data_IF_111657240875
#
_entry.id   IF_111657240875
#
_cell.length_a   1.000
_cell.length_b   1.000
_cell.length_c   1.000
_cell.angle_alpha   90.00
_cell.angle_beta   90.00
_cell.angle_gamma   90.00
#
_symmetry.space_group_name_H-M   'P 1'
#
loop_
_entity.id
_entity.type
_entity.pdbx_description
1 polymer ?
#
# COMPACT_ATOMS: atom_id res chain seq x y z
N UNK A 1 -7.40 50.85 68.95
CA UNK A 1 -6.32 51.47 68.54
C UNK A 1 -4.69 51.10 67.92
N UNK A 2 -4.13 51.15 67.16
CA UNK A 2 -2.82 50.24 66.66
C UNK A 2 -3.30 48.59 66.31
N UNK A 3 -3.37 48.67 64.95
CA UNK A 3 -2.61 48.28 63.29
C UNK A 3 -1.63 46.91 63.67
N UNK A 4 -1.52 45.82 62.55
CA UNK A 4 -0.96 45.31 61.93
C UNK A 4 -1.26 45.28 60.28
N UNK A 5 -0.12 45.31 59.62
CA UNK A 5 -0.04 45.12 58.16
C UNK A 5 0.31 43.64 58.19
N UNK A 6 -0.49 42.87 56.94
CA UNK A 6 0.36 41.92 55.94
C UNK A 6 -0.12 42.64 54.68
N UNK A 7 1.05 42.07 53.86
CA UNK A 7 1.09 42.41 52.18
C UNK A 7 1.02 40.66 52.16
N UNK A 8 -0.15 40.23 51.09
CA UNK A 8 -0.55 39.57 50.62
C UNK A 8 0.11 39.51 49.68
N UNK A 9 1.37 38.70 49.01
CA UNK A 9 1.50 38.27 47.40
C UNK A 9 0.58 37.25 47.06
N UNK A 10 0.25 37.83 45.65
CA UNK A 10 -0.30 36.34 45.26
C UNK A 10 0.57 35.69 43.75
N UNK A 11 0.82 34.67 44.33
CA UNK A 11 1.60 33.84 43.75
C UNK A 11 0.85 32.52 42.60
N UNK A 12 0.67 32.77 41.57
CA UNK A 12 -0.36 32.17 40.97
C UNK A 12 0.78 30.67 40.37
N UNK A 13 -0.23 29.84 41.07
CA UNK A 13 0.59 28.59 40.75
C UNK A 13 -0.11 27.90 39.51
N UNK A 14 0.84 27.94 38.24
CA UNK A 14 0.27 26.95 37.34
C UNK A 14 0.33 25.62 37.49
N UNK A 15 -1.51 24.98 37.40
CA UNK A 15 -1.75 23.60 37.06
C UNK A 15 -1.14 22.99 35.92
N UNK A 16 -0.21 22.32 35.85
CA UNK A 16 0.28 21.57 34.98
C UNK A 16 -0.43 20.60 34.82
N UNK A 17 -1.54 20.59 34.19
CA UNK A 17 -2.57 19.10 33.38
C UNK A 17 -1.07 18.18 32.71
N UNK A 18 -0.94 17.60 33.40
CA UNK A 18 -0.18 16.33 32.01
C UNK A 18 -1.11 15.49 31.65
N UNK A 19 -1.68 15.61 30.68
CA UNK A 19 -2.56 14.90 30.08
C UNK A 19 -1.09 13.98 29.19
N UNK A 20 -1.59 12.67 29.79
CA UNK A 20 -0.69 11.44 28.82
C UNK A 20 -1.30 10.93 27.67
N UNK A 21 -0.46 11.74 26.89
CA UNK A 21 -1.26 10.94 25.51
C UNK A 21 -0.50 10.05 25.44
N UNK A 22 -1.37 8.65 24.75
CA UNK A 22 -1.12 7.70 25.02
C UNK A 22 -0.29 7.25 23.63
N UNK A 23 0.88 7.07 23.17
CA UNK A 23 1.88 6.54 22.49
C UNK A 23 1.64 5.38 21.25
N UNK A 24 0.47 5.80 20.20
CA UNK A 24 0.63 4.66 19.53
C UNK A 24 2.19 4.45 18.90
N UNK A 25 2.91 3.39 17.88
CA UNK A 25 4.02 3.01 18.07
C UNK A 25 4.26 3.73 17.26
N UNK A 26 5.14 4.12 16.79
CA UNK A 26 5.77 4.78 16.05
C UNK A 26 6.26 3.99 14.11
N UNK A 27 5.36 3.03 13.99
CA UNK A 27 5.57 2.54 12.37
C UNK A 27 4.74 2.57 11.28
N UNK A 28 3.71 3.53 11.50
CA UNK A 28 2.73 4.10 10.93
C UNK A 28 3.00 5.57 10.02
N UNK A 29 3.65 6.24 9.23
CA UNK A 29 4.25 6.76 8.24
C UNK A 29 3.13 7.00 7.44
N UNK A 30 1.72 7.21 7.81
CA UNK A 30 0.63 7.03 6.54
C UNK A 30 -1.12 7.25 7.13
N UNK A 31 -0.94 7.23 8.61
CA UNK A 31 -2.23 7.38 9.12
C UNK A 31 -2.17 8.81 9.94
N UNK A 32 -3.17 9.78 8.60
CA UNK A 32 -3.46 10.96 8.77
C UNK A 32 -3.79 12.03 7.69
N UNK A 33 -5.12 12.52 7.53
CA UNK A 33 -5.25 13.67 6.51
C UNK A 33 -4.14 14.78 7.25
N UNK A 34 -3.62 15.56 6.72
CA UNK A 34 -2.43 16.58 6.52
C UNK A 34 -3.66 17.77 7.73
N UNK A 35 -3.24 17.62 9.25
CA UNK A 35 -3.59 18.96 9.73
C UNK A 35 -3.56 20.08 8.78
N UNK A 36 -4.57 20.77 9.08
CA UNK A 36 -4.57 21.75 8.29
C UNK A 36 -3.43 22.70 7.78
N UNK A 37 -3.17 22.66 6.68
CA UNK A 37 -2.08 23.15 6.24
C UNK A 37 -0.41 23.07 6.68
N UNK A 38 -0.52 21.59 6.95
CA UNK A 38 0.71 21.19 6.82
C UNK A 38 1.16 19.70 6.10
N UNK A 39 2.02 20.04 4.97
CA UNK A 39 2.18 18.70 3.78
C UNK A 39 2.49 17.04 5.12
N UNK A 40 2.32 16.25 4.60
CA UNK A 40 2.80 15.44 5.36
C UNK A 40 4.47 14.62 5.40
N UNK A 41 4.71 14.79 6.81
CA UNK A 41 6.72 14.38 6.42
C UNK A 41 7.22 13.32 5.76
N UNK A 42 5.88 12.53 4.91
CA UNK A 42 6.68 10.89 3.87
C UNK A 42 6.69 12.27 2.66
N UNK A 43 6.00 13.17 2.34
CA UNK A 43 5.88 13.75 1.07
C UNK A 43 6.53 14.78 1.27
N UNK A 44 7.19 15.77 2.53
CA UNK A 44 8.12 16.46 1.91
C UNK A 44 10.21 15.52 2.30
N UNK A 45 9.81 13.80 2.68
CA UNK A 45 11.05 13.44 2.66
C UNK A 45 11.34 12.71 0.86
N UNK A 46 9.99 12.88 0.40
CA UNK A 46 10.45 12.28 -1.11
C UNK A 46 10.72 13.39 -1.88
N UNK A 47 9.97 14.55 -1.86
CA UNK A 47 10.42 15.68 -2.21
C UNK A 47 11.96 15.76 -2.25
N UNK A 48 12.81 15.76 -1.34
CA UNK A 48 13.80 15.51 -0.69
C UNK A 48 14.87 14.81 -1.93
N UNK A 49 14.08 13.76 -2.01
CA UNK A 49 14.66 12.62 -3.01
C UNK A 49 14.56 12.58 -4.61
N UNK A 50 13.21 12.86 -5.12
CA UNK A 50 12.44 12.32 -6.14
C UNK A 50 13.42 13.32 -7.15
N UNK A 51 13.73 13.11 -8.65
CA UNK A 51 14.29 13.37 -9.75
C UNK A 51 13.36 14.01 -10.51
N UNK A 52 11.81 13.27 -10.31
CA UNK A 52 10.39 14.15 -11.33
C UNK A 52 9.48 13.90 -9.95
N UNK A 53 9.29 15.04 -9.69
CA UNK A 53 8.41 15.81 -8.90
C UNK A 53 6.72 15.72 -9.48
N UNK A 54 6.72 15.66 -10.60
CA UNK A 54 5.41 15.44 -11.60
C UNK A 54 4.61 14.49 -11.17
N UNK A 55 5.54 13.14 -10.76
CA UNK A 55 4.68 12.18 -10.38
C UNK A 55 3.80 12.04 -9.22
N UNK A 56 2.26 12.01 -9.67
CA UNK A 56 1.24 11.94 -8.50
C UNK A 56 1.52 10.68 -7.85
N UNK A 57 2.53 10.81 -6.51
CA UNK A 57 3.08 9.79 -5.36
C UNK A 57 1.76 9.52 -5.30
N UNK A 58 0.76 10.61 -4.09
CA UNK A 58 -0.31 10.11 -3.56
C UNK A 58 -1.18 8.76 -4.21
N UNK A 59 -1.01 8.82 -5.64
CA UNK A 59 -1.83 7.71 -6.47
C UNK A 59 -1.02 6.30 -6.56
N UNK A 60 0.01 6.43 -5.81
CA UNK A 60 0.59 5.21 -6.06
C UNK A 60 -0.14 3.75 -5.45
N UNK A 61 0.29 2.89 -6.31
CA UNK A 61 -0.35 1.50 -5.85
C UNK A 61 0.70 0.42 -5.21
N UNK A 62 0.18 -0.55 -4.44
CA UNK A 62 -1.11 -0.84 -3.98
C UNK A 62 -1.23 -0.03 -2.88
N UNK A 63 -2.89 0.67 -2.56
CA UNK A 63 -2.86 1.15 -1.18
C UNK A 63 -4.57 1.06 -0.99
N UNK A 64 -4.71 0.71 0.33
CA UNK A 64 -6.03 0.36 0.55
C UNK A 64 -7.17 1.92 0.06
N UNK A 65 -7.82 1.94 -1.06
CA UNK A 65 -8.70 2.71 -1.02
C UNK A 65 -10.60 2.78 -0.63
N UNK A 66 -10.76 3.04 0.56
CA UNK A 66 -12.03 3.00 0.93
C UNK A 66 -12.79 3.78 -0.35
N UNK A 67 -14.13 3.29 -0.67
CA UNK A 67 -14.80 3.82 -1.13
C UNK A 67 -16.14 5.14 -0.25
N UNK A 68 -15.93 6.03 -0.85
CA UNK A 68 -16.90 7.04 -0.36
C UNK A 68 -18.14 7.50 -1.28
N UNK A 69 -18.78 6.67 -1.59
CA UNK A 69 -20.26 6.57 -2.53
C UNK A 69 -21.04 5.51 -1.32
N UNK A 70 -22.30 5.86 -1.33
CA UNK A 70 -23.43 5.45 -0.54
C UNK A 70 -24.17 4.12 -1.81
N UNK A 71 -24.06 3.59 -3.19
CA UNK A 71 -24.52 3.50 -4.27
C UNK A 71 -24.76 1.70 -3.91
N UNK A 72 -26.11 1.14 -3.71
CA UNK A 72 -26.18 0.16 -3.79
C UNK A 72 -25.27 -0.82 -4.32
N UNK A 73 -24.92 -2.40 -3.50
CA UNK A 73 -23.49 -3.20 -3.99
C UNK A 73 -24.89 -4.43 -3.99
N UNK A 74 -24.20 -5.54 -4.41
CA UNK A 74 -24.62 -6.58 -5.11
C UNK A 74 -23.46 -7.53 -4.28
N UNK A 75 -24.26 -9.28 -3.87
CA UNK A 75 -23.50 -10.09 -3.73
C UNK A 75 -24.20 -11.48 -3.75
N UNK A 76 -23.50 -12.13 -4.63
CA UNK A 76 -24.18 -13.52 -4.56
C UNK A 76 -23.80 -14.48 -3.89
N UNK A 77 -24.56 -14.81 -3.26
CA UNK A 77 -24.38 -16.16 -1.73
C UNK A 77 -23.39 -17.29 -2.22
N UNK A 78 -21.92 -17.01 -1.92
CA UNK A 78 -21.48 -18.51 -2.03
C UNK A 78 -21.22 -19.32 -0.94
N UNK A 79 -21.48 -18.71 -0.01
CA UNK A 79 -21.29 -19.61 1.34
C UNK A 79 -22.56 -20.60 2.27
N UNK A 80 -23.67 -20.51 1.47
CA UNK A 80 -25.00 -21.21 1.79
C UNK A 80 -25.39 -20.22 2.68
N UNK A 81 -25.25 -19.00 3.11
CA UNK A 81 -26.15 -18.30 3.96
C UNK A 81 -27.28 -18.13 3.78
N UNK A 82 -28.08 -17.73 2.51
CA UNK A 82 -29.36 -18.16 2.82
C UNK A 82 -29.51 -17.02 3.43
N UNK A 83 -31.26 -16.98 3.74
CA UNK A 83 -32.06 -15.84 4.79
C UNK A 83 -31.09 -15.41 5.93
N UNK A 84 -30.11 -16.77 6.17
CA UNK A 84 -29.46 -16.43 7.59
C UNK A 84 -29.00 -14.80 7.71
N UNK A 85 -28.41 -14.74 6.54
CA UNK A 85 -27.86 -13.56 6.54
C UNK A 85 -28.44 -12.08 7.11
N UNK A 86 -30.27 -12.02 7.21
CA UNK A 86 -30.67 -11.30 7.79
C UNK A 86 -30.64 -11.51 9.52
N UNK A 87 -30.03 -12.69 9.89
CA UNK A 87 -29.83 -12.76 11.31
C UNK A 87 -28.05 -12.05 11.73
N UNK A 88 -27.38 -12.82 11.15
CA UNK A 88 -25.81 -12.92 11.28
C UNK A 88 -25.68 -11.69 10.31
N UNK A 89 -25.55 -10.79 9.34
CA UNK A 89 -25.14 -10.67 8.30
C UNK A 89 -24.06 -11.45 7.22
N UNK A 90 -23.39 -10.25 6.85
CA UNK A 90 -22.50 -10.98 5.44
C UNK A 90 -21.34 -11.52 6.08
N UNK A 91 -20.92 -12.71 6.29
CA UNK A 91 -20.38 -13.35 6.99
C UNK A 91 -19.13 -13.15 6.05
N UNK A 92 -17.84 -13.19 6.63
CA UNK A 92 -16.49 -13.28 6.17
C UNK A 92 -16.01 -15.25 6.03
N UNK A 93 -15.58 -15.72 4.93
CA UNK A 93 -15.28 -16.68 4.90
C UNK A 93 -14.31 -17.48 6.07
N UNK A 94 -13.68 -16.40 6.91
CA UNK A 94 -12.73 -16.64 8.39
C UNK A 94 -13.22 -17.01 9.48
N UNK A 95 -14.85 -16.98 9.31
CA UNK A 95 -15.63 -17.27 10.78
C UNK A 95 -15.34 -18.42 11.10
N UNK A 96 -15.19 -20.08 10.16
CA UNK A 96 -14.82 -21.30 10.18
C UNK A 96 -14.00 -21.63 11.10
N UNK A 97 -13.06 -20.56 10.57
CA UNK A 97 -11.59 -21.49 11.14
C UNK A 97 -10.84 -20.21 12.34
N UNK A 98 -9.88 -20.85 13.44
CA UNK A 98 -9.06 -20.54 13.87
C UNK A 98 -8.78 -18.91 14.00
N UNK A 99 -8.96 -17.89 14.74
CA UNK A 99 -8.08 -16.59 14.42
C UNK A 99 -6.60 -16.33 14.08
N UNK A 100 -5.97 -17.90 14.96
CA UNK A 100 -4.65 -17.29 13.74
C UNK A 100 -4.43 -17.86 12.48
N UNK A 101 -5.63 -18.59 12.08
CA UNK A 101 -5.72 -18.71 10.43
C UNK A 101 -6.21 -17.69 9.77
N UNK A 102 -6.61 -16.92 9.64
CA UNK A 102 -7.56 -15.92 9.63
C UNK A 102 -6.61 -14.95 8.35
N UNK A 103 -7.07 -14.97 7.08
CA UNK A 103 -6.32 -14.03 6.06
C UNK A 103 -6.61 -12.49 6.33
N UNK A 104 -5.62 -11.95 6.45
CA UNK A 104 -6.01 -10.38 6.28
C UNK A 104 -5.29 -9.45 5.58
N UNK A 105 -4.58 -10.77 4.72
CA UNK A 105 -4.03 -10.10 3.57
C UNK A 105 -5.14 -9.64 2.45
N UNK A 106 -5.09 -8.32 2.32
CA UNK A 106 -6.41 -8.11 1.06
C UNK A 106 -5.62 -8.42 -0.69
N UNK A 107 -4.37 -8.14 -0.33
CA UNK A 107 -3.89 -8.97 -1.70
C UNK A 107 -4.02 -10.18 -2.33
N UNK A 108 -3.71 -10.98 -0.78
CA UNK A 108 -4.39 -12.64 -1.67
C UNK A 108 -5.38 -12.48 -1.24
N UNK A 109 -6.64 -11.92 -1.24
CA UNK A 109 -8.03 -11.94 -1.41
C UNK A 109 -8.40 -12.04 -3.00
N UNK A 110 -9.41 -12.96 -3.00
CA UNK A 110 -10.19 -12.78 -4.40
C UNK A 110 -10.87 -14.26 -4.37
N UNK A 111 -11.46 -14.34 -5.50
CA UNK A 111 -12.55 -15.46 -6.03
C UNK A 111 -11.94 -16.75 -5.48
N UNK A 112 -13.26 -17.49 -4.42
CA UNK A 112 -12.90 -18.72 -4.18
C UNK A 112 -11.45 -18.81 -3.19
N UNK A 113 -11.27 -17.60 -2.62
CA UNK A 113 -9.96 -17.90 -1.46
C UNK A 113 -10.43 -18.44 -0.14
N UNK A 114 -10.00 -18.96 0.54
CA UNK A 114 -10.77 -19.38 2.06
C UNK A 114 -10.08 -18.45 3.21
N UNK A 115 -10.69 -18.73 4.28
CA UNK A 115 -9.93 -18.30 5.91
C UNK A 115 -10.08 -16.23 5.06
N UNK A 116 -10.61 -15.66 4.19
CA UNK A 116 -10.33 -14.67 4.29
C UNK A 116 -11.63 -13.93 5.33
N UNK A 117 -11.38 -12.87 5.70
CA UNK A 117 -11.61 -12.12 6.61
C UNK A 117 -12.56 -11.04 6.07
N UNK A 118 -12.20 -11.15 4.18
CA UNK A 118 -13.39 -9.91 3.85
C UNK A 118 -14.47 -10.95 2.87
N UNK A 119 -16.12 -9.98 2.88
CA UNK A 119 -16.51 -9.92 2.32
C UNK A 119 -16.89 -9.51 0.98
N UNK A 120 -16.86 -10.33 -0.23
CA UNK A 120 -16.89 -9.57 -1.77
C UNK A 120 -18.05 -9.06 -1.72
N UNK A 121 -18.56 -7.82 -2.23
CA UNK A 121 -19.58 -6.93 -3.00
C UNK A 121 -18.73 -6.57 -4.28
N UNK A 122 -20.05 -6.92 -5.14
CA UNK A 122 -19.92 -5.59 -6.64
C UNK A 122 -20.77 -4.61 -7.11
N UNK A 123 -20.48 -3.57 -7.86
CA UNK A 123 -21.20 -2.74 -8.05
C UNK A 123 -22.70 -3.33 -9.10
N UNK A 124 -21.87 -4.14 -10.01
CA UNK A 124 -22.83 -4.94 -10.75
C UNK A 124 -24.04 -6.37 -10.71
N UNK A 125 -25.24 -6.40 -10.87
CA UNK A 125 -26.25 -7.16 -9.99
C UNK A 125 -25.77 -8.21 -10.74
N UNK A 126 -25.59 -8.26 -12.20
CA UNK A 126 -25.05 -9.33 -12.79
C UNK A 126 -23.97 -10.14 -12.76
N UNK A 127 -22.62 -9.46 -12.31
CA UNK A 127 -21.74 -10.17 -11.68
C UNK A 127 -22.01 -11.27 -10.52
N UNK A 128 -22.48 -9.82 -9.49
CA UNK A 128 -23.45 -10.96 -8.22
C UNK A 128 -24.23 -12.23 -8.32
N UNK A 129 -25.12 -12.20 -9.53
CA UNK A 129 -25.95 -12.97 -10.04
C UNK A 129 -25.26 -14.30 -9.97
N UNK A 130 -24.28 -14.16 -11.03
CA UNK A 130 -23.40 -15.50 -11.92
C UNK A 130 -22.72 -15.89 -10.70
N UNK A 131 -22.13 -15.25 -9.92
CA UNK A 131 -21.30 -16.23 -8.22
C UNK A 131 -22.52 -16.64 -7.35
N UNK A 132 -23.65 -16.29 -7.41
CA UNK A 132 -24.66 -16.86 -6.86
C UNK A 132 -25.14 -18.50 -6.54
N UNK A 133 -25.18 -19.16 -5.58
CA UNK A 133 -26.00 -20.55 -5.84
C UNK A 133 -27.48 -20.02 -6.01
N UNK A 134 -27.82 -19.66 -5.12
CA UNK A 134 -29.18 -19.40 -4.77
C UNK A 134 -29.79 -17.81 -4.42
N UNK A 135 -29.04 -17.46 -4.09
CA UNK A 135 -29.46 -15.74 -3.67
C UNK A 135 -28.50 -14.54 -4.10
N UNK A 136 -29.15 -13.67 -4.36
CA UNK A 136 -28.68 -12.28 -4.78
C UNK A 136 -28.75 -11.25 -3.64
N UNK A 137 -27.86 -10.98 -2.62
CA UNK A 137 -28.01 -9.72 -1.95
C UNK A 137 -27.83 -8.56 -2.33
N UNK A 138 -28.56 -7.77 -2.23
CA UNK A 138 -29.01 -6.20 -2.23
C UNK A 138 -28.59 -5.52 -0.66
N UNK A 139 -27.12 -4.90 -0.97
CA UNK A 139 -26.49 -4.39 0.42
C UNK A 139 -26.67 -2.78 -0.02
N UNK A 140 -26.77 -1.78 1.21
CA UNK A 140 -26.06 -0.40 1.40
C UNK A 140 -25.88 -0.41 2.75
N UNK A 141 -24.23 -0.16 2.56
CA UNK A 141 -23.10 0.17 3.67
C UNK A 141 -22.18 1.20 3.31
N UNK A 142 -21.63 2.19 3.76
CA UNK A 142 -20.46 2.96 3.85
C UNK A 142 -19.19 1.82 3.97
N UNK A 143 -18.66 2.74 3.41
CA UNK A 143 -17.15 1.78 3.61
C UNK A 143 -16.83 0.98 2.42
N UNK A 144 -15.83 0.20 2.62
CA UNK A 144 -15.11 -1.31 1.85
C UNK A 144 -13.85 -1.04 0.98
N UNK A 145 -13.39 -1.61 0.83
CA UNK A 145 -12.28 -1.16 0.09
C UNK A 145 -12.45 -1.64 -1.71
N UNK A 146 -12.04 -0.40 -2.19
CA UNK A 146 -12.64 -0.15 -3.89
C UNK A 146 -11.33 -0.88 -4.79
N UNK A 147 -11.90 -2.28 -5.24
CA UNK A 147 -10.40 -3.05 -5.59
C UNK A 147 -9.84 -2.54 -6.67
N UNK A 148 -10.23 -1.64 -7.58
CA UNK A 148 -10.25 -1.40 -9.05
C UNK A 148 -9.25 -0.65 -8.18
N UNK A 149 -9.30 1.23 -7.61
CA UNK A 149 -8.80 1.49 -7.34
C UNK A 149 -7.46 1.34 -6.18
N UNK A 150 -8.21 0.72 -5.86
CA UNK A 150 -6.78 0.11 -4.59
C UNK A 150 -5.60 -0.62 -5.31
N UNK A 151 -5.68 -1.05 -6.78
CA UNK A 151 -4.82 -1.76 -7.35
C UNK A 151 -4.69 -3.28 -7.81
N UNK A 152 -6.26 -3.56 -6.86
CA UNK A 152 -6.10 -5.15 -7.02
C UNK A 152 -6.51 -5.53 -9.11
N UNK A 153 -6.87 -7.01 -9.07
CA UNK A 153 -7.49 -7.60 -10.15
C UNK A 153 -8.49 -6.06 -10.50
N UNK A 154 -8.50 -5.92 -11.57
CA UNK A 154 -9.36 -5.25 -12.26
C UNK A 154 -10.82 -6.02 -13.08
N UNK A 155 -11.81 -5.88 -13.26
CA UNK A 155 -13.19 -6.75 -13.95
C UNK A 155 -14.41 -6.12 -12.90
N UNK A 156 -14.44 -6.59 -11.95
CA UNK A 156 -15.54 -7.23 -11.17
C UNK A 156 -16.45 -5.76 -10.50
N UNK A 157 -15.71 -4.65 -10.40
CA UNK A 157 -15.84 -3.74 -9.96
C UNK A 157 -16.31 -3.85 -8.12
N UNK A 158 -15.33 -4.89 -7.35
CA UNK A 158 -15.20 -5.69 -6.64
C UNK A 158 -15.15 -4.81 -5.11
N UNK A 159 -16.15 -4.35 -4.40
CA UNK A 159 -15.94 -3.52 -3.16
C UNK A 159 -15.42 -5.00 -1.79
N UNK A 160 -14.33 -4.61 -1.34
CA UNK A 160 -14.33 -6.10 0.06
C UNK A 160 -14.43 -5.17 1.06
N UNK A 161 -15.26 -5.82 2.28
CA UNK A 161 -15.37 -5.70 3.46
C UNK A 161 -14.70 -6.42 4.44
N UNK A 162 -14.03 -5.71 5.02
CA UNK A 162 -13.18 -6.28 6.28
C UNK A 162 -14.23 -7.06 7.05
N UNK A 163 -13.93 -7.96 7.89
CA UNK A 163 -15.07 -8.08 9.20
C UNK A 163 -16.87 -8.68 8.51
N UNK A 164 -17.08 -8.28 7.41
CA UNK A 164 -18.14 -8.73 6.61
C UNK A 164 -18.74 -7.14 6.57
N UNK A 165 -20.30 -7.37 6.38
CA UNK A 165 -21.14 -6.65 6.84
C UNK A 165 -22.75 -6.80 7.20
N UNK A 166 -22.84 -6.06 8.72
CA UNK A 166 -23.86 -6.40 9.94
C UNK A 166 -25.22 -6.42 8.87
N UNK A 167 -26.14 -7.31 9.12
CA UNK A 167 -27.36 -7.43 8.81
C UNK A 167 -27.79 -6.25 8.73
N UNK A 168 -27.68 -5.58 9.20
CA UNK A 168 -28.78 -3.84 8.88
C UNK A 168 -28.67 -3.35 7.78
N UNK A 169 -27.29 -3.39 6.79
CA UNK A 169 -27.00 -3.01 5.50
C UNK A 169 -27.31 -3.94 4.78
N UNK A 170 -27.78 -5.01 4.92
CA UNK A 170 -28.18 -6.24 3.94
C UNK A 170 -30.07 -5.57 3.59
N UNK A 171 -30.24 -5.02 2.61
CA UNK A 171 -31.30 -4.67 2.53
C UNK A 171 -32.39 -5.59 2.09
N UNK A 172 -32.48 -6.71 1.23
CA UNK A 172 -32.76 -7.68 0.50
C UNK A 172 -32.46 -8.71 0.14
N UNK A 173 -32.55 -9.96 0.10
CA UNK A 173 -32.14 -11.24 -0.88
C UNK A 173 -32.77 -11.41 -1.75
N UNK A 174 -32.58 -11.69 -3.23
CA UNK A 174 -33.55 -12.03 -4.26
C UNK A 174 -33.06 -13.52 -4.95
N UNK A 175 -34.00 -14.24 -5.47
CA UNK A 175 -33.39 -15.72 -6.03
C UNK A 175 -32.41 -15.29 -7.36
N UNK A 176 -31.75 -16.14 -7.30
CA UNK A 176 -30.82 -16.10 -8.94
C UNK A 176 -31.50 -16.20 -9.74
N UNK A 177 -32.33 -16.72 -9.76
CA UNK A 177 -33.08 -17.32 -11.35
C UNK A 177 -34.14 -16.11 -11.89
N UNK A 178 -34.16 -15.76 -10.61
CA UNK A 178 -35.73 -14.44 -10.51
C UNK A 178 -35.58 -13.53 -9.69
N UNK A 179 -34.71 -12.36 -9.78
CA UNK A 179 -34.65 -11.26 -9.36
C UNK A 179 -35.97 -10.07 -8.63
N UNK A 180 -36.89 -10.41 -9.15
CA UNK A 180 -38.26 -10.13 -9.10
C UNK A 180 -39.12 -10.74 -7.73
N UNK A 181 -38.37 -12.15 -7.53
CA UNK A 181 -38.54 -13.06 -6.60
C UNK A 181 -37.67 -12.82 -4.84
N UNK A 182 -38.15 -12.01 -4.03
CA UNK A 182 -37.06 -11.17 -3.06
C UNK A 182 -37.87 -11.25 -1.50
N UNK A 183 -36.39 -11.63 -0.89
CA UNK A 183 -37.18 -11.48 0.64
C UNK A 183 -36.61 -10.42 1.16
N UNK A 184 -37.56 -9.31 1.70
CA UNK A 184 -36.92 -7.99 2.57
C UNK A 184 -36.14 -8.49 3.64
N UNK A 185 -35.46 -7.43 3.91
CA UNK A 185 -34.52 -7.98 5.84
C UNK A 185 -35.78 -7.18 7.14
N UNK A 186 -36.26 -7.75 7.64
CA UNK A 186 -36.64 -6.70 8.76
C UNK A 186 -35.67 -5.96 9.22
N UNK A 187 -34.52 -6.61 9.80
CA UNK A 187 -33.98 -5.48 10.65
C UNK A 187 -33.28 -4.73 9.42
N UNK A 188 -33.02 -4.73 7.92
CA UNK A 188 -32.85 -3.07 7.45
C UNK A 188 -32.58 -2.14 8.06
N UNK A 189 -32.00 -0.82 7.85
CA UNK A 189 -31.76 0.39 8.35
C UNK A 189 -30.73 0.86 7.52
N UNK A 190 -31.31 1.67 6.71
CA UNK A 190 -30.83 3.08 6.11
C UNK A 190 -29.46 3.48 6.72
N UNK A 191 -28.51 3.32 5.87
CA UNK A 191 -27.37 3.96 6.75
C UNK A 191 -26.98 5.65 6.60
N UNK A 192 -26.42 6.01 7.35
CA UNK A 192 -26.29 7.33 7.88
C UNK A 192 -25.01 7.63 7.00
N UNK A 193 -23.92 7.29 6.61
CA UNK A 193 -22.87 7.50 6.07
C UNK A 193 -21.46 7.79 7.35
N UNK A 194 -22.16 8.04 8.50
CA UNK A 194 -21.62 8.67 9.59
C UNK A 194 -20.57 7.20 10.30
N UNK A 195 -21.39 5.89 10.18
CA UNK A 195 -20.77 4.38 10.95
C UNK A 195 -19.03 4.85 10.73
N UNK A 196 -18.77 3.99 11.39
CA UNK A 196 -16.85 3.78 11.02
C UNK A 196 -16.79 2.08 10.20
N UNK A 197 -15.56 1.87 9.82
CA UNK A 197 -15.64 0.56 9.60
C UNK A 197 -15.85 -0.47 10.59
N UNK A 198 -15.46 -0.24 11.63
CA UNK A 198 -15.72 -1.10 12.80
C UNK A 198 -17.75 -1.14 13.14
N UNK A 199 -18.18 -0.19 12.84
CA UNK A 199 -19.71 -0.19 12.48
C UNK A 199 -20.22 -1.05 11.71
N UNK A 200 -19.87 -0.78 11.17
CA UNK A 200 -20.10 -1.90 9.32
C UNK A 200 -19.63 -3.42 9.54
N UNK A 201 -18.33 -3.33 9.99
CA UNK A 201 -18.34 -5.38 10.37
C UNK A 201 -19.10 -5.97 11.18
N UNK A 202 -19.27 -7.08 10.57
CA UNK A 202 -20.42 -8.21 10.88
C UNK A 202 -19.46 -9.01 12.04
N UNK A 203 -18.49 -8.87 11.94
CA UNK A 203 -17.06 -9.78 12.89
C UNK A 203 -16.10 -8.91 13.80
N UNK A 204 -15.52 -9.22 14.49
CA UNK A 204 -14.47 -8.32 15.40
C UNK A 204 -13.50 -8.94 14.42
N UNK A 205 -12.19 -8.30 14.06
CA UNK A 205 -11.16 -8.11 13.71
C UNK A 205 -10.57 -7.30 14.02
N UNK A 206 -8.92 -7.84 13.70
CA UNK A 206 -7.86 -6.62 14.01
C UNK A 206 -7.53 -6.01 12.89
N UNK A 207 -8.15 -4.49 13.11
CA UNK A 207 -7.58 -3.70 11.83
C UNK A 207 -6.08 -3.65 11.70
N UNK A 208 -5.42 -3.49 12.85
CA UNK A 208 -4.14 -3.56 12.45
C UNK A 208 -3.10 -4.63 11.82
N UNK A 209 -3.64 -6.06 11.58
CA UNK A 209 -3.27 -6.86 10.58
C UNK A 209 -3.89 -7.06 9.13
N UNK A 210 -4.74 -5.70 8.80
CA UNK A 210 -4.89 -5.86 7.56
C UNK A 210 -3.79 -5.20 6.61
N UNK A 211 -3.17 -5.88 5.36
CA UNK A 211 -2.09 -5.48 4.32
C UNK A 211 -2.83 -5.39 2.65
N UNK A 212 -2.25 -4.13 2.42
CA UNK A 212 -1.04 -3.34 2.71
C UNK A 212 -1.85 -2.29 3.79
N UNK A 213 -0.92 -2.10 4.86
CA UNK A 213 -1.20 -1.19 5.75
C UNK A 213 -1.28 -0.04 5.26
N UNK A 214 -2.35 1.00 5.69
CA UNK A 214 -2.63 2.15 5.29
C UNK A 214 -1.20 3.15 5.20
N UNK A 215 -0.84 3.72 3.42
CA UNK A 215 0.18 4.08 3.31
C UNK A 215 1.71 3.55 3.11
N UNK A 216 2.40 3.79 2.47
CA UNK A 216 3.78 3.20 1.76
C UNK A 216 4.69 2.71 2.88
N UNK A 217 5.25 1.34 3.14
CA UNK A 217 6.14 0.98 3.72
C UNK A 217 7.47 1.41 3.52
N UNK A 218 7.54 3.02 4.22
CA UNK A 218 9.27 3.24 3.70
C UNK A 218 9.81 3.11 4.46
N UNK A 219 11.05 2.93 4.01
CA UNK A 219 12.77 1.94 4.23
C UNK A 219 13.11 3.47 5.69
N UNK A 220 13.52 2.72 6.38
CA UNK A 220 14.10 3.27 7.67
C UNK A 220 15.80 2.66 7.47
N UNK A 221 16.83 2.92 6.98
CA UNK A 221 17.87 1.91 6.55
C UNK A 221 18.74 3.19 6.76
N UNK A 222 19.71 2.88 7.10
CA UNK A 222 21.22 4.10 7.73
C UNK A 222 22.09 3.37 6.33
N UNK A 223 22.06 2.32 5.77
CA UNK A 223 22.78 2.30 5.09
C UNK A 223 22.94 2.49 3.36
N UNK A 224 23.59 2.22 2.47
CA UNK A 224 23.40 2.90 1.12
C UNK A 224 22.56 2.02 0.41
N UNK A 225 21.69 2.20 -0.52
CA UNK A 225 21.02 1.54 -1.54
C UNK A 225 21.41 1.59 -2.53
N UNK A 226 20.93 0.67 -3.63
CA UNK A 226 21.96 -0.30 -4.85
C UNK A 226 20.87 0.02 -5.93
N UNK A 227 20.85 1.16 -6.38
CA UNK A 227 19.51 1.91 -8.04
C UNK A 227 20.48 1.13 -9.22
N UNK A 228 19.68 0.40 -9.35
CA UNK A 228 19.68 -0.17 -10.94
C UNK A 228 18.88 0.88 -12.10
N UNK A 229 19.59 0.51 -13.27
CA UNK A 229 19.62 1.12 -14.67
C UNK A 229 19.75 0.42 -15.76
N UNK A 230 18.54 0.16 -16.99
CA UNK A 230 19.42 0.55 -18.14
C UNK A 230 19.06 0.77 -19.28
N UNK A 231 19.13 0.55 -20.46
CA UNK A 231 17.93 1.52 -21.64
C UNK A 231 16.73 1.40 -21.43
N UNK A 232 16.73 0.11 -20.77
CA UNK A 232 15.11 -0.09 -21.04
C UNK A 232 14.19 0.50 -20.00
N UNK A 233 14.83 -0.32 -18.96
CA UNK A 233 14.51 0.78 -17.90
C UNK A 233 14.60 2.64 -17.11
N UNK A 234 15.33 2.85 -17.93
CA UNK A 234 15.96 4.52 -17.78
C UNK A 234 15.73 5.03 -18.59
N UNK A 235 15.58 6.59 -19.30
CA UNK A 235 15.92 7.45 -20.26
C UNK A 235 17.54 8.09 -19.87
N UNK A 236 17.77 7.96 -18.96
CA UNK A 236 19.02 8.42 -18.49
C UNK A 236 20.00 7.45 -17.65
N UNK A 237 21.28 7.60 -18.08
CA UNK A 237 22.64 6.72 -17.34
C UNK A 237 23.82 6.91 -17.32
N UNK A 238 24.59 5.89 -16.53
CA UNK A 238 25.78 6.59 -16.25
C UNK A 238 25.91 7.34 -15.67
N UNK A 239 27.05 8.91 -16.35
CA UNK A 239 27.80 9.37 -16.31
C UNK A 239 26.23 10.78 -15.81
N UNK A 240 25.05 10.49 -16.96
CA UNK A 240 24.28 11.80 -17.11
C UNK A 240 22.94 11.48 -15.55
N UNK A 241 23.16 9.84 -15.26
CA UNK A 241 22.78 9.95 -14.35
C UNK A 241 23.29 10.35 -12.85
N UNK A 242 24.12 10.33 -12.74
CA UNK A 242 25.21 11.07 -11.86
C UNK A 242 24.78 11.86 -11.53
N UNK A 243 25.04 13.04 -12.55
CA UNK A 243 25.07 14.48 -12.73
C UNK A 243 23.81 15.14 -12.50
N UNK A 244 22.55 14.38 -13.44
CA UNK A 244 21.43 15.58 -13.54
C UNK A 244 20.11 14.46 -12.99
N UNK A 245 20.19 13.22 -12.36
CA UNK A 245 19.71 12.09 -11.47
C UNK A 245 19.04 10.98 -12.29
N UNK A 246 18.57 10.12 -11.43
CA UNK A 246 18.15 9.03 -12.49
C UNK A 246 16.91 8.68 -11.95
N UNK A 247 15.68 8.80 -13.31
CA UNK A 247 14.42 9.24 -13.73
C UNK A 247 13.62 7.49 -14.03
N UNK A 248 12.54 7.66 -13.74
CA UNK A 248 11.79 6.61 -14.28
C UNK A 248 11.40 6.51 -16.07
N UNK A 249 11.15 5.62 -16.38
CA UNK A 249 10.21 6.02 -17.71
C UNK A 249 9.48 6.91 -18.32
N UNK A 250 8.65 7.41 -16.92
CA UNK A 250 7.67 8.27 -17.36
C UNK A 250 6.90 8.93 -16.52
N UNK A 251 6.41 9.54 -16.08
CA UNK A 251 5.77 9.93 -14.65
C UNK A 251 4.15 10.07 -13.95
N UNK A 252 3.74 8.41 -14.70
CA UNK A 252 2.98 8.30 -14.19
C UNK A 252 2.28 7.51 -12.16
N UNK A 253 1.54 7.28 -11.55
CA UNK A 253 1.38 6.56 -10.65
C UNK A 253 2.02 5.00 -10.77
N UNK A 254 2.94 5.03 -10.32
CA UNK A 254 3.37 3.24 -10.00
C UNK A 254 1.89 2.31 -9.33
N UNK A 255 2.32 1.47 -10.14
CA UNK A 255 1.89 0.01 -9.30
C UNK A 255 3.22 -0.90 -9.24
N UNK A 256 3.39 -0.31 -7.35
CA UNK A 256 4.92 -1.09 -7.00
C UNK A 256 4.67 -2.34 -7.13
N UNK A 257 3.20 -3.16 -6.65
CA UNK A 257 3.27 -4.83 -6.99
C UNK A 257 3.90 -5.30 -8.34
N UNK A 258 3.75 -4.51 -8.99
CA UNK A 258 4.03 -4.95 -10.28
C UNK A 258 5.32 -4.36 -10.71
N UNK A 259 6.35 -3.70 -9.81
CA UNK A 259 7.71 -2.56 -9.87
C UNK A 259 8.74 -3.59 -10.19
N UNK A 260 8.66 -4.71 -9.55
CA UNK A 260 9.92 -5.50 -9.26
C UNK A 260 10.95 -6.24 -10.58
N UNK A 261 10.17 -5.94 -11.65
CA UNK A 261 10.70 -6.49 -12.78
C UNK A 261 10.77 -4.94 -13.50
N UNK A 262 12.33 -3.84 -13.71
CA UNK A 262 12.52 -2.86 -14.29
C UNK A 262 12.48 -2.50 -15.05
N UNK A 263 12.68 -3.70 -16.38
CA UNK A 263 12.71 -3.88 -17.74
C UNK A 263 10.88 -4.29 -18.15
N UNK A 264 10.52 -4.66 -17.63
CA UNK A 264 8.77 -4.78 -17.89
C UNK A 264 8.05 -4.03 -18.14
N UNK A 265 6.74 -4.04 -19.12
CA UNK A 265 6.13 -2.71 -19.42
C UNK A 265 5.17 -2.38 -19.16
N UNK A 266 4.91 -3.27 -17.25
CA UNK A 266 3.94 -3.31 -16.67
C UNK A 266 3.54 -1.50 -15.90
N UNK A 267 2.23 -1.32 -15.69
CA UNK A 267 1.79 -0.19 -15.65
C UNK A 267 2.53 1.11 -15.09
N UNK A 268 3.71 1.46 -15.66
CA UNK A 268 4.20 2.78 -15.45
C UNK A 268 5.34 3.18 -14.69
N UNK A 269 6.71 2.27 -14.61
CA UNK A 269 7.80 2.64 -13.76
C UNK A 269 8.39 4.21 -13.83
N UNK A 270 7.87 4.97 -13.20
CA UNK A 270 8.23 6.52 -12.66
C UNK A 270 8.80 6.11 -11.23
N UNK A 271 9.10 5.15 -10.88
CA UNK A 271 9.88 4.79 -10.10
C UNK A 271 11.48 3.97 -10.53
N UNK A 272 11.87 4.20 -9.86
CA UNK A 272 13.27 3.61 -10.03
C UNK A 272 13.85 2.51 -8.92
N UNK A 273 14.13 0.90 -9.33
CA UNK A 273 14.22 0.12 -8.36
C UNK A 273 15.54 0.11 -8.02
N UNK A 274 15.92 -0.20 -6.84
CA UNK A 274 17.03 -0.27 -6.18
C UNK A 274 16.89 -1.58 -4.92
N UNK A 275 18.13 -1.77 -4.40
CA UNK A 275 18.81 -3.46 -3.49
C UNK A 275 18.99 -2.76 -2.43
N UNK A 276 19.03 -3.31 -1.32
CA UNK A 276 19.50 -3.16 0.63
C UNK A 276 21.03 -3.37 -0.35
N UNK A 277 21.24 -4.77 -1.08
CA UNK A 277 21.79 -5.48 -1.18
C UNK A 277 23.33 -5.27 -2.78
N UNK A 278 23.96 -4.81 -2.54
CA UNK A 278 25.02 -4.72 -3.71
C UNK A 278 25.12 -5.62 -4.84
N UNK A 279 24.79 -7.06 -4.29
CA UNK A 279 24.65 -8.50 -5.02
C UNK A 279 24.07 -8.65 -5.63
N UNK A 280 22.36 -7.72 -5.16
CA UNK A 280 21.51 -8.21 -5.70
C UNK A 280 21.16 -7.76 -7.05
N UNK A 281 21.24 -6.40 -6.39
CA UNK A 281 21.78 -5.14 -7.80
C UNK A 281 22.60 -5.82 -8.74
N UNK A 282 24.01 -6.28 -8.88
CA UNK A 282 24.40 -6.48 -9.75
C UNK A 282 24.24 -8.25 -9.83
N UNK A 283 23.47 -9.11 -9.94
CA UNK A 283 22.69 -10.45 -10.00
C UNK A 283 21.85 -9.85 -10.97
N UNK A 284 20.85 -8.72 -11.09
CA UNK A 284 19.63 -8.42 -11.48
C UNK A 284 20.47 -7.46 -12.76
N UNK A 285 21.98 -7.04 -12.56
CA UNK A 285 22.50 -5.96 -13.66
C UNK A 285 22.79 -6.98 -14.75
N UNK A 286 23.26 -8.40 -14.27
CA UNK A 286 24.05 -9.32 -15.51
C UNK A 286 23.33 -10.26 -16.05
N UNK A 287 21.92 -11.03 -15.00
CA UNK A 287 21.16 -11.67 -15.27
C UNK A 287 19.74 -11.46 -16.05
N UNK A 288 19.29 -10.31 -15.44
CA UNK A 288 18.07 -9.66 -15.84
C UNK A 288 18.03 -8.87 -16.86
N UNK A 289 18.91 -7.82 -16.62
CA UNK A 289 18.46 -6.61 -17.74
C UNK A 289 19.10 -6.91 -19.25
N UNK A 290 18.30 -6.71 -19.86
CA UNK A 290 18.13 -7.17 -21.29
C UNK A 290 19.88 -7.13 -22.40
N UNK A 291 20.26 -5.99 -21.84
CA UNK A 291 21.45 -5.43 -22.83
C UNK A 291 22.63 -4.99 -21.43
N UNK A 292 22.15 -5.90 -20.13
CA UNK A 292 23.28 -5.68 -18.86
C UNK A 292 22.73 -4.36 -18.41
N UNK A 293 22.57 -3.45 -17.84
CA UNK A 293 22.83 -2.91 -16.55
C UNK A 293 23.72 -2.05 -15.75
N UNK A 294 23.34 -0.81 -15.41
CA UNK A 294 24.06 0.12 -14.07
C UNK A 294 23.66 -0.04 -13.06
N UNK A 295 24.75 -0.17 -11.72
CA UNK A 295 24.06 0.11 -10.54
C UNK A 295 25.21 0.77 -9.61
N UNK A 296 23.81 2.00 -8.99
CA UNK A 296 24.42 2.81 -8.47
C UNK A 296 24.35 2.98 -6.85
N UNK A 297 25.24 3.37 -6.00
CA UNK A 297 25.34 3.82 -5.18
C UNK A 297 25.19 4.87 -4.70
N UNK A 298 23.53 4.84 -4.04
CA UNK A 298 22.20 5.89 -3.95
C UNK A 298 23.28 6.23 -2.03
N UNK A 299 22.85 7.67 -2.06
CA UNK A 299 23.35 8.17 -0.58
C UNK A 299 22.64 7.42 1.02
N UNK A 300 23.19 6.84 1.55
CA UNK A 300 22.80 6.34 2.48
C UNK A 300 21.62 7.66 3.31
N UNK A 301 20.58 6.56 4.32
CA UNK A 301 19.67 7.56 4.72
C UNK A 301 18.61 8.21 3.65
N UNK A 302 18.48 7.53 2.48
CA UNK A 302 17.84 8.50 1.29
C UNK A 302 16.35 7.61 1.23
N UNK A 303 15.12 8.03 1.57
CA UNK A 303 14.21 7.35 1.40
C UNK A 303 13.39 6.89 0.50
N UNK A 304 13.22 5.45 0.77
CA UNK A 304 12.42 4.90 -0.60
C UNK A 304 11.29 4.33 0.09
N UNK A 305 10.47 3.14 -1.01
CA UNK A 305 9.64 2.13 -0.46
C UNK A 305 9.74 0.68 -0.65
N UNK A 306 9.52 0.03 0.74
CA UNK A 306 9.98 -1.17 0.73
C UNK A 306 9.40 -2.19 -0.18
N UNK A 307 10.29 -2.64 -1.34
CA UNK A 307 9.48 -3.91 -1.97
C UNK A 307 9.19 -5.27 -1.43
N UNK A 308 10.42 -5.33 -0.59
CA UNK A 308 10.37 -7.02 0.11
C UNK A 308 8.94 -7.60 0.63
N UNK A 309 7.82 -6.65 0.89
CA UNK A 309 6.80 -7.00 1.43
C UNK A 309 6.09 -7.55 0.18
N UNK A 310 5.36 -8.68 0.43
CA UNK A 310 4.60 -9.68 -0.42
C UNK A 310 3.76 -8.37 -1.52
N UNK A 311 2.98 -7.69 -0.81
CA UNK A 311 2.23 -6.45 -1.63
C UNK A 311 2.58 -5.21 -2.50
N UNK A 312 4.21 -5.23 -1.97
CA UNK A 312 4.84 -3.65 -2.79
C UNK A 312 5.54 -4.71 -3.68
N UNK A 313 5.54 -5.69 -4.28
CA UNK A 313 6.65 -6.30 -5.59
C UNK A 313 7.01 -7.74 -5.05
N UNK A 314 6.97 -8.35 -3.74
CA UNK A 314 7.24 -9.75 -3.89
C UNK A 314 8.84 -10.39 -4.16
N UNK A 315 9.55 -9.27 -4.69
CA UNK A 315 11.26 -9.18 -4.53
C UNK A 315 12.08 -8.97 -3.29
N UNK A 316 12.39 -10.08 -2.86
CA UNK A 316 13.28 -9.45 -1.83
C UNK A 316 14.70 -9.08 -1.98
N UNK A 317 14.89 -8.33 -1.01
CA UNK A 317 15.68 -6.92 -0.93
C UNK A 317 15.64 -5.98 -1.69
N UNK A 318 14.19 -5.88 -2.58
CA UNK A 318 14.24 -4.72 -3.62
C UNK A 318 13.32 -3.78 -3.08
N UNK A 319 13.85 -2.10 -3.41
CA UNK A 319 13.19 -1.04 -2.85
C UNK A 319 12.54 -0.56 -3.94
N UNK A 320 11.85 0.59 -4.19
CA UNK A 320 11.95 1.75 -5.10
C UNK A 320 12.06 3.35 -4.63
N UNK A 321 12.88 4.04 -5.56
CA UNK A 321 12.32 5.32 -5.66
C UNK A 321 11.32 6.18 -6.57
N UNK A 322 9.81 6.31 -5.79
CA UNK A 322 8.85 6.90 -7.09
C UNK A 322 9.36 8.03 -7.52
N UNK A 323 9.30 8.62 -8.84
CA UNK A 323 9.92 9.52 -9.51
C UNK A 323 11.35 9.53 -9.48
N UNK A 324 11.93 8.47 -9.26
CA UNK A 324 13.84 8.38 -9.17
C UNK A 324 14.17 9.35 -7.64
N UNK A 325 15.68 9.61 -8.37
CA UNK A 325 16.72 9.67 -7.70
C UNK A 325 17.16 11.37 -7.90
N UNK A 326 17.70 12.32 -7.33
CA UNK A 326 18.19 13.63 -7.92
C UNK A 326 19.69 13.49 -7.97
N UNK A 327 20.13 14.38 -9.42
CA UNK A 327 21.34 14.12 -9.30
C UNK A 327 21.92 14.68 -7.98
N UNK A 328 23.14 14.38 -7.27
CA UNK A 328 23.83 14.77 -6.06
C UNK A 328 23.41 13.61 -5.02
N UNK A 329 22.46 12.64 -5.34
CA UNK A 329 22.28 11.50 -4.14
C UNK A 329 22.92 10.69 -4.27
N UNK A 330 23.31 9.90 -5.75
CA UNK A 330 24.05 9.19 -6.38
C UNK A 330 25.46 9.29 -6.53
N UNK A 331 26.08 8.45 -5.78
CA UNK A 331 27.76 8.38 -5.19
C UNK A 331 28.66 8.25 -6.43
N UNK A 332 28.21 6.51 -6.84
CA UNK A 332 29.01 6.05 -8.18
C UNK A 332 28.35 5.41 -8.58
N UNK A 333 29.15 4.87 -9.43
CA UNK A 333 28.10 4.05 -10.74
C UNK A 333 29.40 2.92 -11.36
N UNK A 334 28.76 1.21 -11.42
CA UNK A 334 29.05 0.54 -12.11
C UNK A 334 28.36 -0.13 -13.27
N UNK A 335 28.64 -0.21 -14.45
CA UNK A 335 28.16 -0.98 -15.74
C UNK A 335 28.79 -2.31 -15.93
N UNK A 336 27.58 -2.87 -16.31
CA UNK A 336 27.78 -4.43 -16.54
C UNK A 336 27.38 -4.88 -17.63
N UNK A 337 27.98 -5.64 -18.43
CA UNK A 337 27.71 -6.57 -19.72
C UNK A 337 26.93 -7.82 -18.68
N UNK A 338 25.64 -8.02 -19.80
CA UNK A 338 24.81 -9.34 -19.60
C UNK A 338 26.17 -10.72 -19.19
N UNK A 339 25.69 -11.39 -18.57
CA UNK A 339 26.08 -12.30 -17.90
C UNK A 339 27.85 -12.23 -17.80
N UNK A 340 28.42 -10.99 -17.64
CA UNK A 340 29.63 -10.68 -17.27
C UNK A 340 29.77 -9.95 -16.02
N UNK A 341 30.75 -11.18 -14.38
CA UNK A 341 30.29 -10.20 -13.23
C UNK A 341 31.31 -9.03 -13.32
N UNK A 342 32.48 -9.26 -13.80
CA UNK A 342 33.00 -7.73 -13.39
C UNK A 342 32.61 -6.67 -14.13
N UNK A 343 32.31 -5.36 -13.35
CA UNK A 343 32.36 -4.08 -14.55
C UNK A 343 33.07 -3.91 -15.12
N UNK A 344 32.73 -3.40 -16.28
CA UNK A 344 33.51 -3.13 -17.74
C UNK A 344 33.57 -1.63 -17.65
N UNK A 345 33.07 -0.76 -16.50
CA UNK A 345 33.37 0.68 -16.60
C UNK A 345 32.52 1.04 -15.17
N UNK A 346 33.15 2.09 -14.52
CA UNK A 346 33.20 2.76 -13.26
C UNK A 346 32.69 4.02 -13.16
N UNK A 347 32.01 4.84 -12.55
CA UNK A 347 32.24 5.82 -12.33
C UNK A 347 32.13 6.76 -11.08
N UNK A 348 33.45 7.19 -10.32
CA UNK A 348 33.19 8.40 -8.80
C UNK A 348 33.92 7.11 -7.87
N UNK A 349 34.37 5.89 -9.13
CA UNK A 349 35.52 4.88 -7.95
C UNK A 349 36.57 4.83 -8.46
N UNK A 350 38.12 4.56 -7.66
CA UNK A 350 39.32 4.50 -8.46
C UNK A 350 38.86 2.70 -9.12
N UNK A 351 39.61 2.57 -10.45
CA UNK A 351 39.31 1.56 -11.20
C UNK A 351 39.63 0.27 -10.55
N UNK A 352 40.83 0.27 -9.69
CA UNK A 352 41.24 -1.32 -8.86
C UNK A 352 39.77 -1.64 -8.13
N UNK A 353 39.76 -0.09 -7.16
CA UNK A 353 38.77 -0.46 -6.26
C UNK A 353 37.43 -0.92 -6.67
N UNK A 354 37.06 -0.19 -8.09
CA UNK A 354 35.92 -1.31 -8.35
C UNK A 354 36.06 -2.14 -8.77
N UNK A 355 37.08 -2.91 -9.09
CA UNK A 355 37.17 -4.43 -9.52
C UNK A 355 37.38 -5.02 -8.45
N UNK A 356 38.01 -4.94 -7.01
CA UNK A 356 38.47 -5.24 -6.14
C UNK A 356 37.15 -5.77 -5.04
N UNK A 357 36.24 -4.90 -4.98
CA UNK A 357 35.41 -5.29 -4.16
C UNK A 357 34.18 -6.55 -4.46
N UNK A 358 34.41 -6.99 -5.54
CA UNK A 358 33.83 -8.75 -6.17
C UNK A 358 34.47 -9.69 -5.13
N UNK A 359 35.69 -9.44 -4.66
CA UNK A 359 36.65 -11.03 -3.92
C UNK A 359 36.37 -11.19 -2.25
N UNK A 360 35.81 -10.10 -1.58
CA UNK A 360 35.59 -10.06 -0.31
C UNK A 360 33.98 -10.01 0.04
N UNK A 361 33.06 -10.26 -0.39
CA UNK A 361 31.69 -10.59 0.04
C UNK A 361 31.40 -12.22 -0.73
#
# INVERSE_FOLDING_TARGET
MTTHNSFIRTTAVAVVALAGVWQLGGDAWGAGAPAEGKEEPWYQAWLQVTADSSVPIRDTKPFLQWRTDMDALYRGDTTGQGLGAFRDGILPKAIGFPVIDWMYDWWDHGAGVGKSIYSSTTRDQAIAQSFAQEWVYEIKAPHGIDQDKSGGAVSEQEISFPGGIKRQFVKQACKKDNLSDCAANPNYREPTGQESPSDVAAVTIDWSRIAPPEGMPWVNTKDSLWAVSSPIANPVQGADALANGLRGRNSMAPNLRLGTSPEDNIYTNSAVIAFYEYNDARVWAITEAQNGGWVYEVRPNTPAVDLARPNFGGRNGAVAFIGGIKGGLLMNARRFEKGVSQPVECIGIEKEACRLENLHQ
#
